data_IF_525756464999
#
_entry.id   IF_525756464999
#
_cell.length_a   1.000
_cell.length_b   1.000
_cell.length_c   1.000
_cell.angle_alpha   90.00
_cell.angle_beta   90.00
_cell.angle_gamma   90.00
#
_symmetry.space_group_name_H-M   'P 1'
#
loop_
_entity.id
_entity.type
_entity.pdbx_description
1 polymer ?
#
# COMPACT_ATOMS: atom_id res chain seq x y z
N UNK A 1 4.16 -10.21 -21.96
CA UNK A 1 5.59 -10.93 -21.68
C UNK A 1 6.18 -10.26 -20.22
N UNK A 2 6.62 -10.66 -19.56
CA UNK A 2 7.29 -10.79 -18.00
C UNK A 2 8.50 -10.06 -18.76
N UNK A 3 9.06 -8.78 -18.25
CA UNK A 3 10.46 -8.49 -19.17
C UNK A 3 11.46 -8.55 -18.24
N UNK A 4 11.43 -8.66 -16.38
CA UNK A 4 12.28 -8.99 -15.88
C UNK A 4 12.28 -10.66 -15.36
N UNK A 5 11.77 -11.43 -16.09
CA UNK A 5 11.42 -12.71 -16.21
C UNK A 5 11.39 -13.36 -14.36
N UNK A 6 10.51 -12.69 -13.47
CA UNK A 6 10.81 -12.56 -12.26
C UNK A 6 8.95 -12.37 -11.57
N UNK A 7 8.64 -13.05 -10.64
CA UNK A 7 7.47 -13.09 -10.11
C UNK A 7 7.70 -13.52 -8.84
N UNK A 8 6.33 -12.98 -7.46
CA UNK A 8 6.42 -13.58 -6.60
C UNK A 8 4.97 -13.89 -6.16
N UNK A 9 5.40 -14.89 -5.31
CA UNK A 9 3.41 -15.05 -4.61
C UNK A 9 2.56 -14.08 -4.30
N UNK A 10 1.59 -13.91 -5.08
CA UNK A 10 0.27 -13.00 -5.24
C UNK A 10 -0.68 -13.13 -3.84
N UNK A 11 -1.89 -13.00 -4.08
CA UNK A 11 -2.74 -13.09 -2.74
C UNK A 11 -2.96 -12.24 -1.45
N UNK A 12 -1.94 -11.17 -1.34
CA UNK A 12 -1.41 -10.42 -0.57
C UNK A 12 -0.08 -11.29 0.52
N UNK A 13 0.44 -12.43 -0.28
CA UNK A 13 1.84 -13.17 0.88
C UNK A 13 2.61 -12.71 0.52
N UNK A 14 3.47 -11.84 -0.82
CA UNK A 14 4.64 -11.18 -0.13
C UNK A 14 4.20 -9.71 1.06
N UNK A 15 2.92 -9.21 1.05
CA UNK A 15 3.08 -8.31 2.03
C UNK A 15 2.47 -8.90 3.57
N UNK A 16 2.31 -10.18 3.47
CA UNK A 16 2.61 -10.72 5.14
C UNK A 16 3.96 -11.26 5.28
N UNK A 17 4.10 -11.52 4.39
CA UNK A 17 5.81 -12.03 4.67
C UNK A 17 7.14 -11.26 5.10
N UNK A 18 6.48 -9.84 4.12
CA UNK A 18 7.65 -8.58 4.24
C UNK A 18 7.03 -8.07 5.87
N UNK A 19 5.87 -8.04 6.10
CA UNK A 19 5.70 -7.92 7.47
C UNK A 19 6.07 -8.46 8.97
N UNK A 20 5.85 -9.71 8.67
CA UNK A 20 6.58 -10.46 9.72
C UNK A 20 8.11 -10.84 9.53
N UNK A 21 8.84 -10.72 8.40
CA UNK A 21 9.98 -10.27 8.44
C UNK A 21 10.29 -8.92 9.10
N UNK A 22 9.75 -7.78 8.74
CA UNK A 22 10.23 -6.69 9.71
C UNK A 22 9.99 -6.80 10.54
N UNK A 23 8.91 -7.46 11.19
CA UNK A 23 9.11 -8.03 13.02
C UNK A 23 10.21 -8.62 13.34
N UNK A 24 10.22 -9.53 12.65
CA UNK A 24 11.01 -10.71 12.73
C UNK A 24 12.24 -9.83 13.80
N UNK A 25 12.96 -11.11 14.82
CA UNK A 25 14.08 -10.73 15.88
C UNK A 25 15.31 -10.42 15.24
N UNK A 26 15.12 -11.01 14.03
CA UNK A 26 17.07 -11.14 13.38
C UNK A 26 16.99 -9.80 12.61
N UNK A 27 16.01 -9.41 12.13
CA UNK A 27 15.67 -7.70 11.44
C UNK A 27 15.57 -6.91 12.38
N UNK A 28 14.62 -6.77 13.37
CA UNK A 28 14.48 -5.72 14.43
C UNK A 28 15.95 -5.20 15.65
N UNK A 29 17.01 -6.48 15.43
CA UNK A 29 18.31 -6.32 16.06
C UNK A 29 19.13 -5.67 15.50
N UNK A 30 18.69 -5.34 13.80
CA UNK A 30 19.40 -4.43 13.28
C UNK A 30 19.21 -2.97 13.42
N UNK A 31 18.16 -3.11 13.76
CA UNK A 31 17.40 -1.53 13.77
C UNK A 31 17.81 -0.90 15.29
N UNK A 32 18.47 0.19 15.16
CA UNK A 32 18.63 0.87 16.73
C UNK A 32 17.84 2.31 17.25
N UNK A 33 17.63 2.44 18.46
CA UNK A 33 16.73 3.05 18.75
C UNK A 33 15.48 3.32 18.23
N UNK A 34 15.06 4.71 18.53
CA UNK A 34 13.51 5.31 17.62
C UNK A 34 12.93 4.54 16.22
N UNK A 35 13.97 4.63 16.03
CA UNK A 35 13.26 3.42 14.33
C UNK A 35 12.84 1.93 14.13
N UNK A 36 12.91 1.83 15.36
CA UNK A 36 12.34 0.55 15.62
C UNK A 36 10.47 0.63 15.41
N UNK A 37 10.14 1.71 15.79
CA UNK A 37 8.39 2.12 15.81
C UNK A 37 8.31 2.55 14.24
N UNK A 38 9.17 3.04 13.86
CA UNK A 38 8.91 3.42 12.39
C UNK A 38 8.92 1.83 11.21
N UNK A 39 10.21 0.99 11.85
CA UNK A 39 9.94 -0.31 11.33
C UNK A 39 8.60 -0.88 11.64
N UNK A 40 8.07 -1.16 12.72
CA UNK A 40 6.80 -1.78 12.82
C UNK A 40 5.75 -0.86 12.20
N UNK A 41 5.54 0.03 12.55
CA UNK A 41 4.53 1.24 11.85
C UNK A 41 4.44 0.56 10.11
N UNK A 42 5.65 0.33 9.57
CA UNK A 42 5.61 0.38 7.97
C UNK A 42 5.30 -1.36 7.92
N UNK A 43 5.64 -2.40 8.78
CA UNK A 43 5.63 -3.53 8.62
C UNK A 43 3.94 -3.71 8.62
N UNK A 44 3.05 -2.70 9.73
CA UNK A 44 1.94 -2.93 9.87
C UNK A 44 0.92 -2.01 8.45
N UNK A 45 1.55 -1.42 8.10
CA UNK A 45 0.88 -0.21 6.71
C UNK A 45 1.01 -1.62 5.60
N UNK A 46 1.99 -2.11 5.54
CA UNK A 46 1.80 -3.28 4.44
C UNK A 46 0.82 -4.20 4.44
N UNK A 47 0.38 -4.64 5.27
CA UNK A 47 -0.79 -5.41 5.66
C UNK A 47 -2.17 -4.33 5.60
N UNK A 48 -2.12 -3.55 4.95
CA UNK A 48 -3.63 -3.09 4.44
C UNK A 48 -3.84 -3.65 3.46
N UNK A 49 -3.29 -4.10 2.21
CA UNK A 49 -2.95 -4.55 1.40
C UNK A 49 -4.36 -6.24 1.19
N UNK A 50 -3.50 -7.18 2.18
CA UNK A 50 -4.50 -8.06 2.58
C UNK A 50 -5.95 -8.19 2.92
N UNK A 51 -5.27 -6.76 4.13
CA UNK A 51 -6.82 -5.96 4.78
C UNK A 51 -8.27 -6.05 3.39
N UNK A 52 -7.72 -5.08 2.50
CA UNK A 52 -8.49 -4.82 1.78
C UNK A 52 -8.69 -5.96 0.73
N UNK A 53 -8.00 -7.05 0.72
CA UNK A 53 -8.34 -8.05 -0.57
C UNK A 53 -9.52 -8.63 0.68
N UNK A 54 -9.44 -8.86 1.81
CA UNK A 54 -10.23 -9.85 2.66
C UNK A 54 -11.65 -9.01 3.20
N UNK A 55 -11.68 -8.06 3.12
CA UNK A 55 -12.54 -6.97 3.14
C UNK A 55 -13.55 -6.95 1.74
N UNK A 56 -13.13 -6.50 0.63
CA UNK A 56 -13.83 -6.55 -0.61
C UNK A 56 -14.46 -8.08 -1.17
N UNK A 57 -13.94 -9.07 -0.66
CA UNK A 57 -14.29 -10.76 -0.64
C UNK A 57 -15.46 -10.47 0.31
N UNK A 58 -15.87 -9.52 1.22
CA UNK A 58 -16.45 -9.70 1.85
C UNK A 58 -16.50 -10.70 3.60
N UNK A 59 -15.49 -10.89 3.83
CA UNK A 59 -14.92 -12.15 4.99
C UNK A 59 -14.35 -11.07 5.96
N UNK A 60 -13.96 -11.95 7.30
CA UNK A 60 -13.69 -11.49 8.25
C UNK A 60 -12.17 -10.94 8.24
N UNK A 61 -11.86 -9.73 8.24
CA UNK A 61 -10.35 -9.18 7.68
C UNK A 61 -9.47 -9.71 9.32
N UNK A 62 -10.27 -9.95 10.41
CA UNK A 62 -8.88 -10.34 11.47
C UNK A 62 -9.13 -11.46 11.18
N UNK A 63 -9.90 -12.70 10.91
CA UNK A 63 -9.77 -14.16 11.02
C UNK A 63 -8.68 -14.49 9.59
N UNK A 64 -9.34 -13.75 9.00
CA UNK A 64 -8.15 -14.24 7.30
C UNK A 64 -6.74 -13.64 7.90
N UNK A 65 -6.58 -12.64 8.38
CA UNK A 65 -5.21 -11.57 8.64
C UNK A 65 -4.25 -12.84 9.58
N UNK A 66 -5.19 -13.38 11.12
CA UNK A 66 -4.70 -13.81 11.68
C UNK A 66 -3.84 -15.44 11.26
N UNK A 67 -5.07 -16.24 10.58
CA UNK A 67 -4.61 -17.61 9.81
C UNK A 67 -3.31 -17.25 8.54
N UNK A 68 -3.35 -15.91 8.11
CA UNK A 68 -2.24 -15.88 7.22
C UNK A 68 -0.74 -15.92 7.94
N UNK A 69 -1.20 -15.15 9.15
CA UNK A 69 -0.12 -14.60 10.19
C UNK A 69 0.80 -15.80 10.47
N UNK A 70 -0.33 -16.42 11.24
CA UNK A 70 0.20 -18.06 11.80
C UNK A 70 1.07 -18.43 11.38
N UNK A 71 0.36 -18.55 10.03
CA UNK A 71 1.05 -20.32 8.91
C UNK A 71 1.93 -19.51 8.41
N UNK A 72 2.30 -18.10 7.94
CA UNK A 72 3.50 -17.41 7.61
C UNK A 72 4.77 -17.37 8.66
N UNK A 73 4.53 -17.30 10.09
CA UNK A 73 5.56 -17.60 10.89
C UNK A 73 5.68 -18.95 11.24
N UNK A 74 5.28 -20.46 10.43
CA UNK A 74 5.58 -21.27 10.80
C UNK A 74 6.58 -21.93 9.60
N UNK A 75 7.12 -20.70 8.47
CA UNK A 75 7.48 -20.68 7.27
C UNK A 75 7.02 -21.21 6.16
N UNK A 76 5.59 -20.80 6.14
CA UNK A 76 5.30 -21.47 4.85
C UNK A 76 4.91 -20.21 4.13
N UNK A 77 4.55 -20.53 2.90
CA UNK A 77 3.85 -18.82 1.77
C UNK A 77 2.41 -19.24 1.28
N UNK A 78 2.31 -18.02 1.67
CA UNK A 78 0.38 -18.35 2.21
C UNK A 78 -0.18 -16.55 1.95
N UNK A 79 -0.59 -16.89 0.79
CA UNK A 79 -1.89 -16.09 0.15
C UNK A 79 -3.56 -16.24 0.67
N UNK A 80 -3.97 -14.85 0.52
CA UNK A 80 -5.40 -15.44 0.70
C UNK A 80 -6.02 -15.92 -0.56
N UNK A 81 -7.19 -17.22 -0.21
CA UNK A 81 -8.41 -17.27 -0.91
C UNK A 81 -9.46 -16.19 -0.87
N UNK A 82 -9.75 -15.60 -2.03
CA UNK A 82 -11.15 -14.63 -2.01
C UNK A 82 -12.06 -15.68 -1.73
N UNK A 83 -12.15 -16.77 -2.31
CA UNK A 83 -13.34 -17.68 -2.08
C UNK A 83 -13.91 -17.74 -1.15
N UNK A 84 -12.90 -18.66 -0.05
CA UNK A 84 -13.16 -19.17 0.92
C UNK A 84 -12.75 -18.41 2.22
N UNK A 85 -11.87 -16.77 1.84
CA UNK A 85 -11.55 -16.50 2.91
C UNK A 85 -10.39 -16.82 4.11
N UNK A 86 -9.60 -17.73 3.74
CA UNK A 86 -8.75 -18.64 4.11
C UNK A 86 -7.71 -18.69 3.78
N UNK A 87 -6.45 -18.98 4.23
CA UNK A 87 -4.88 -18.83 3.86
C UNK A 87 -5.15 -20.08 2.88
N UNK A 88 -3.90 -19.47 1.80
CA UNK A 88 -3.53 -21.06 0.36
C UNK A 88 -2.23 -20.16 -0.31
N UNK A 89 -1.95 -21.47 -0.54
CA UNK A 89 -0.57 -21.70 -1.36
C UNK A 89 -0.74 -20.96 -2.34
N UNK A 90 0.01 -19.39 -2.78
CA UNK A 90 -0.19 -18.85 -4.07
C UNK A 90 0.90 -19.58 -5.07
N UNK A 91 1.49 -20.29 -4.84
CA UNK A 91 2.08 -20.60 -6.01
C UNK A 91 1.95 -22.31 -6.58
N UNK A 92 1.30 -22.67 -6.20
CA UNK A 92 0.19 -24.11 -6.02
C UNK A 92 -1.17 -23.51 -6.72
N UNK A 93 -2.03 -22.72 -6.56
CA UNK A 93 -2.65 -22.23 -7.11
C UNK A 93 -2.32 -20.75 -8.43
N UNK A 94 -1.05 -20.79 -8.65
CA UNK A 94 -0.51 -20.00 -9.52
C UNK A 94 -1.06 -18.71 -10.25
N UNK A 95 -1.45 -17.80 -8.81
CA UNK A 95 -1.20 -16.92 -8.59
C UNK A 95 -0.33 -16.01 -8.75
N UNK A 96 0.83 -15.29 -9.10
CA UNK A 96 1.52 -14.73 -9.36
C UNK A 96 1.27 -13.04 -9.37
N UNK A 97 2.28 -12.17 -8.58
CA UNK A 97 2.27 -10.96 -8.90
C UNK A 97 3.78 -10.67 -9.63
N UNK A 98 3.70 -9.31 -10.19
CA UNK A 98 5.10 -8.96 -11.02
C UNK A 98 5.99 -8.31 -9.65
N UNK A 99 7.08 -8.67 -9.55
CA UNK A 99 8.21 -8.48 -8.99
C UNK A 99 8.75 -7.09 -9.49
N UNK A 100 8.48 -6.29 -10.52
CA UNK A 100 9.25 -5.10 -10.68
C UNK A 100 7.69 -3.69 -10.63
N UNK A 101 6.58 -4.46 -10.67
CA UNK A 101 5.57 -4.22 -10.25
C UNK A 101 5.66 -3.46 -8.95
N UNK A 102 5.64 -4.45 -7.92
CA UNK A 102 5.72 -4.32 -6.08
C UNK A 102 6.86 -3.70 -6.06
N UNK A 103 7.92 -3.54 -7.01
CA UNK A 103 8.90 -3.52 -6.45
C UNK A 103 9.07 -1.57 -6.44
N UNK A 104 8.16 -1.66 -7.75
CA UNK A 104 7.93 0.19 -7.99
C UNK A 104 6.80 1.05 -7.23
N UNK A 105 5.38 0.22 -7.00
CA UNK A 105 4.91 0.45 -6.02
C UNK A 105 5.53 0.83 -4.26
N UNK A 106 5.82 -0.62 -3.67
CA UNK A 106 6.83 0.05 -2.12
C UNK A 106 7.84 1.19 -2.62
N UNK A 107 8.77 1.19 -3.52
CA UNK A 107 9.12 2.55 -3.69
C UNK A 107 8.63 4.12 -3.84
N UNK A 108 7.94 3.63 -4.37
CA UNK A 108 6.83 5.06 -4.35
C UNK A 108 5.97 5.50 -3.71
N UNK A 109 5.14 4.30 -3.15
CA UNK A 109 4.70 5.00 -1.83
C UNK A 109 5.20 5.28 -0.63
N UNK A 110 6.78 4.63 -0.06
CA UNK A 110 7.64 5.22 0.68
C UNK A 110 7.98 6.51 0.53
N UNK A 111 8.42 7.20 -1.03
CA UNK A 111 8.79 7.97 -1.14
C UNK A 111 8.06 9.25 -0.78
N UNK A 112 6.76 8.71 -1.40
CA UNK A 112 5.56 10.05 -0.91
C UNK A 112 5.14 10.08 0.47
N UNK A 113 5.22 9.09 1.11
CA UNK A 113 4.64 9.28 2.44
C UNK A 113 6.02 9.94 3.18
N UNK A 114 7.39 9.67 2.96
CA UNK A 114 8.07 10.33 3.44
C UNK A 114 8.05 12.23 2.88
N UNK A 115 7.77 12.59 1.94
CA UNK A 115 7.12 13.96 1.50
C UNK A 115 6.36 14.52 2.04
N UNK A 116 5.61 13.89 2.50
CA UNK A 116 4.38 14.17 3.36
C UNK A 116 4.38 14.14 4.70
N UNK A 117 5.33 13.17 5.32
CA UNK A 117 5.61 13.49 6.48
C UNK A 117 6.88 14.86 6.79
N UNK A 118 7.38 15.23 5.95
CA UNK A 118 8.10 16.09 5.97
C UNK A 118 7.38 17.39 5.63
N UNK A 119 6.19 17.30 5.36
CA UNK A 119 5.70 18.40 5.41
C UNK A 119 5.19 19.03 6.70
N UNK A 120 5.86 20.34 7.13
CA UNK A 120 5.44 21.32 8.39
C UNK A 120 3.96 21.69 8.23
N UNK A 121 3.85 22.45 6.93
CA UNK A 121 2.74 23.70 6.72
C UNK A 121 2.40 23.49 5.50
N UNK A 122 0.94 24.19 5.33
CA UNK A 122 0.60 23.56 3.98
C UNK A 122 -0.38 25.27 3.75
N UNK A 123 0.68 25.87 2.74
CA UNK A 123 -0.09 27.21 2.35
C UNK A 123 -1.05 27.28 1.14
N UNK A 124 -2.76 27.26 1.18
CA UNK A 124 -3.54 27.41 0.89
C UNK A 124 -3.59 28.96 0.04
N UNK A 125 -3.50 28.70 -1.23
CA UNK A 125 -3.80 29.93 -2.04
C UNK A 125 -5.31 30.49 -2.02
N UNK A 126 -5.51 31.54 -1.48
CA UNK A 126 -6.78 32.22 -1.58
C UNK A 126 -7.04 31.96 -3.22
N UNK A 127 -8.63 31.61 -3.43
CA UNK A 127 -8.83 31.74 -4.96
C UNK A 127 -9.37 33.32 -4.69
N UNK A 128 -8.69 34.03 -5.61
CA UNK A 128 -8.14 35.67 -5.47
C UNK A 128 -9.99 35.18 -6.94
N UNK A 129 -10.91 35.72 -6.16
CA UNK A 129 -11.60 36.06 -6.45
C UNK A 129 -11.44 36.70 -8.22
N UNK A 130 -11.93 36.12 -8.72
CA UNK A 130 -11.87 36.58 -10.12
C UNK A 130 -12.59 38.28 -10.24
N UNK A 131 -11.81 39.49 -9.65
CA UNK A 131 -11.93 40.92 -9.62
C UNK A 131 -12.34 40.54 -10.86
N UNK A 132 -14.05 41.04 -11.37
CA UNK A 132 -15.40 41.33 -12.83
C UNK A 132 -13.72 42.20 -13.51
N UNK A 133 -13.10 41.83 -14.42
CA UNK A 133 -12.67 42.47 -15.42
C UNK A 133 -13.94 43.63 -15.95
N UNK A 134 -13.49 44.94 -16.17
CA UNK A 134 -14.27 45.64 -16.62
C UNK A 134 -15.45 45.53 -17.86
N UNK A 135 -16.29 45.79 -17.92
CA UNK A 135 -17.62 45.20 -19.17
C UNK A 135 -17.47 45.95 -20.22
N UNK A 136 -17.41 44.66 -21.50
CA UNK A 136 -17.05 45.70 -22.49
C UNK A 136 -18.18 46.77 -22.58
N UNK A 137 -17.19 47.83 -23.32
CA UNK A 137 -17.97 49.15 -23.40
C UNK A 137 -19.01 49.47 -24.18
N UNK A 138 -20.09 50.48 -23.69
CA UNK A 138 -21.28 50.80 -24.86
C UNK A 138 -20.74 51.18 -26.21
N UNK A 139 -20.93 50.57 -27.53
CA UNK A 139 -21.16 51.50 -28.47
C UNK A 139 -22.92 51.14 -28.89
N UNK A 140 -23.34 52.24 -29.20
CA UNK A 140 -24.37 52.87 -29.88
C UNK A 140 -24.25 53.05 -31.14
N UNK A 141 -24.96 53.46 -32.21
CA UNK A 141 -26.53 53.75 -31.89
C UNK A 141 -27.43 53.11 -32.83
N UNK A 142 -28.62 53.23 -32.64
CA UNK A 142 -29.73 51.96 -33.65
C UNK A 142 -29.94 53.09 -34.50
N UNK A 143 -30.24 52.66 -35.72
CA UNK A 143 -31.16 52.83 -37.18
C UNK A 143 -32.37 53.40 -36.57
#
# INVERSE_FOLDING_TARGET
MIVDKSVVPGGGAFQVACAEHLKSHDFIKTVKGKSKFGVEAFADALLIIPKTLAANAGHDVQDALADMRDQCINGEVVGLDLSTGKSMDPELEGIFDSFRVLRNCVASSSSIASNLLLCDELLKARQMGRQGGPGPGMDGPEQ
#
